data_IF_716244889563
#
_entry.id   IF_716244889563
#
_cell.length_a   1.000
_cell.length_b   1.000
_cell.length_c   1.000
_cell.angle_alpha   90.00
_cell.angle_beta   90.00
_cell.angle_gamma   90.00
#
_symmetry.space_group_name_H-M   'P 1'
#
loop_
_entity.id
_entity.type
_entity.pdbx_description
1 polymer ?
#
# COMPACT_ATOMS: atom_id res chain seq x y z
N UNK A 1 -7.78 0.27 0.07
CA UNK A 1 -7.98 1.46 -0.51
C UNK A 1 -8.65 1.77 -1.73
N UNK A 2 -9.00 0.68 -2.45
CA UNK A 2 -9.57 1.09 -3.66
C UNK A 2 -10.69 1.41 -4.09
N UNK A 3 -11.71 0.64 -2.60
CA UNK A 3 -13.23 1.31 -2.55
C UNK A 3 -13.70 2.15 -2.30
N UNK A 4 -13.50 2.70 -0.89
CA UNK A 4 -13.47 3.93 0.22
C UNK A 4 -12.64 5.13 -0.60
N UNK A 5 -11.50 5.44 -1.21
CA UNK A 5 -11.32 6.66 -1.35
C UNK A 5 -11.77 6.99 -2.88
N UNK A 6 -12.13 6.02 -3.25
CA UNK A 6 -13.05 5.98 -4.96
C UNK A 6 -14.46 7.17 -4.58
N UNK A 7 -15.16 6.10 -3.62
CA UNK A 7 -16.46 6.70 -3.66
C UNK A 7 -16.37 8.30 -2.95
N UNK A 8 -15.85 8.63 -2.00
CA UNK A 8 -15.54 9.82 -1.47
C UNK A 8 -14.88 10.68 -2.19
N UNK A 9 -13.99 10.26 -3.33
CA UNK A 9 -13.86 11.55 -4.74
C UNK A 9 -14.86 11.03 -5.17
N UNK A 10 -15.56 10.43 -5.62
CA UNK A 10 -16.89 10.17 -6.77
C UNK A 10 -17.82 10.96 -6.31
N UNK A 11 -18.07 11.05 -4.85
CA UNK A 11 -19.47 12.22 -4.19
C UNK A 11 -18.58 13.46 -4.32
N UNK A 12 -17.80 14.19 -3.89
CA UNK A 12 -17.32 15.26 -3.52
C UNK A 12 -16.99 15.94 -5.58
N UNK A 13 -16.52 15.23 -6.37
CA UNK A 13 -16.55 15.47 -7.34
C UNK A 13 -18.23 15.67 -8.02
N UNK A 14 -19.10 14.50 -7.60
CA UNK A 14 -20.46 15.08 -7.91
C UNK A 14 -21.16 16.19 -7.21
N UNK A 15 -20.51 16.80 -6.08
CA UNK A 15 -21.01 18.17 -5.38
C UNK A 15 -20.33 19.30 -6.22
N UNK A 16 -19.43 18.98 -6.77
CA UNK A 16 -18.50 20.37 -6.74
C UNK A 16 -17.25 21.28 -6.19
N UNK A 17 -17.45 19.89 -5.38
CA UNK A 17 -16.42 20.35 -4.09
C UNK A 17 -14.69 20.03 -4.10
N UNK A 18 -14.11 20.65 -5.42
CA UNK A 18 -12.83 20.91 -5.65
C UNK A 18 -12.15 20.55 -4.14
N UNK A 19 -12.37 21.09 -3.01
CA UNK A 19 -11.58 20.97 -2.02
C UNK A 19 -11.55 19.93 -1.50
N UNK A 20 -12.54 19.16 -1.43
CA UNK A 20 -12.60 17.98 -0.67
C UNK A 20 -12.12 16.65 -1.69
N UNK A 21 -12.62 16.90 -2.78
CA UNK A 21 -11.64 15.62 -3.69
C UNK A 21 -9.67 16.22 -3.63
N UNK A 22 -9.47 17.12 -3.44
CA UNK A 22 -7.93 17.42 -3.55
C UNK A 22 -7.33 16.90 -1.77
N UNK A 23 -8.56 17.34 -0.47
CA UNK A 23 -8.53 16.96 0.66
C UNK A 23 -8.38 14.78 0.70
N UNK A 24 -9.11 14.60 -0.15
CA UNK A 24 -9.40 13.13 0.12
C UNK A 24 -8.20 12.61 -0.59
N UNK A 25 -7.45 13.17 -1.62
CA UNK A 25 -6.26 12.60 -2.58
C UNK A 25 -4.97 12.91 -1.14
N UNK A 26 -4.81 13.65 -0.88
CA UNK A 26 -3.96 14.07 -0.04
C UNK A 26 -3.69 13.51 1.18
N UNK A 27 -4.90 13.19 2.02
CA UNK A 27 -5.04 12.14 3.31
C UNK A 27 -4.56 10.81 2.72
N UNK A 28 -5.03 10.13 1.31
CA UNK A 28 -4.94 8.80 0.75
C UNK A 28 -3.18 8.71 0.79
N UNK A 29 -2.35 9.64 0.06
CA UNK A 29 -1.31 9.47 -0.25
C UNK A 29 -0.30 9.60 0.85
N UNK A 30 -0.98 10.85 1.91
CA UNK A 30 -0.43 10.01 3.63
C UNK A 30 -0.34 8.80 4.33
N UNK A 31 -2.10 8.07 4.05
CA UNK A 31 -1.86 6.90 4.22
C UNK A 31 -0.96 5.96 3.90
N UNK A 32 -0.95 6.21 2.72
CA UNK A 32 -0.58 5.38 1.69
C UNK A 32 1.51 5.13 2.24
N UNK A 33 1.97 6.64 2.39
CA UNK A 33 3.29 6.64 2.45
C UNK A 33 3.69 6.38 4.13
N UNK A 34 2.77 6.83 5.06
CA UNK A 34 2.54 6.02 6.21
C UNK A 34 3.28 4.73 6.54
N UNK A 35 1.85 3.63 5.84
CA UNK A 35 1.69 2.70 5.76
C UNK A 35 3.33 2.04 5.25
N UNK A 36 3.62 2.70 4.18
CA UNK A 36 4.69 2.28 3.26
C UNK A 36 5.95 2.39 4.47
N UNK A 37 5.99 2.90 5.04
CA UNK A 37 7.18 3.48 5.97
C UNK A 37 7.32 2.75 7.11
N UNK A 38 6.04 2.29 7.36
CA UNK A 38 5.60 1.34 8.78
C UNK A 38 6.68 -0.11 8.00
N UNK A 39 6.13 -0.21 7.16
CA UNK A 39 6.38 -2.01 6.72
C UNK A 39 7.67 -1.98 6.32
N UNK A 40 8.56 -0.96 5.87
CA UNK A 40 9.78 -1.05 5.65
C UNK A 40 10.42 -0.67 6.69
N UNK A 41 10.11 -0.10 8.35
CA UNK A 41 10.47 -0.19 9.46
C UNK A 41 10.44 -1.17 10.20
N UNK A 42 9.08 -2.34 9.67
CA UNK A 42 9.05 -3.07 10.85
C UNK A 42 9.39 -4.57 9.56
N UNK A 43 10.04 -4.57 8.89
CA UNK A 43 10.30 -5.71 7.55
C UNK A 43 11.10 -6.42 8.49
N UNK A 44 12.29 -6.54 9.40
CA UNK A 44 12.38 -7.38 10.19
C UNK A 44 11.85 -8.58 11.10
N UNK A 45 10.95 -7.86 11.54
CA UNK A 45 10.13 -8.82 12.63
C UNK A 45 8.92 -9.66 11.69
N UNK A 46 8.33 -9.08 10.49
CA UNK A 46 7.75 -9.86 9.63
C UNK A 46 8.32 -11.09 8.78
N UNK A 47 9.44 -10.59 8.29
CA UNK A 47 10.49 -11.83 7.85
C UNK A 47 10.91 -12.75 8.62
N UNK A 48 10.80 -11.94 9.84
CA UNK A 48 11.54 -13.74 10.95
C UNK A 48 10.04 -14.48 11.21
N UNK A 49 8.58 -13.90 11.74
CA UNK A 49 7.83 -14.42 11.44
C UNK A 49 7.07 -15.20 10.73
N UNK A 50 7.12 -14.33 9.44
CA UNK A 50 6.41 -15.13 8.56
C UNK A 50 7.61 -16.88 8.35
N UNK A 51 8.92 -16.75 8.12
CA UNK A 51 9.69 -17.31 7.98
C UNK A 51 9.71 -18.80 8.97
N UNK A 52 8.87 -18.34 10.26
CA UNK A 52 8.56 -19.22 11.61
C UNK A 52 7.62 -20.31 11.30
N UNK A 53 6.73 -19.46 10.42
CA UNK A 53 5.38 -20.25 10.45
C UNK A 53 5.25 -20.78 9.52
N UNK A 54 6.15 -21.25 8.06
CA UNK A 54 6.39 -21.35 7.19
C UNK A 54 7.31 -22.68 7.11
N UNK A 55 7.06 -23.85 7.18
CA UNK A 55 7.87 -25.07 6.66
C UNK A 55 8.05 -25.13 5.83
N UNK A 56 9.27 -24.60 5.07
CA UNK A 56 9.77 -25.06 3.81
C UNK A 56 10.94 -26.12 3.08
N UNK A 57 11.33 -26.24 2.19
CA UNK A 57 12.66 -26.77 1.66
C UNK A 57 13.47 -25.27 1.73
N UNK A 58 14.87 -25.71 1.92
CA UNK A 58 16.04 -24.32 1.72
C UNK A 58 15.90 -24.15 0.49
N UNK A 59 15.14 -24.28 -0.88
CA UNK A 59 15.26 -23.53 -1.92
C UNK A 59 14.39 -22.66 -2.04
N UNK A 60 12.83 -23.09 -1.28
CA UNK A 60 11.61 -22.27 -1.49
C UNK A 60 11.67 -21.03 -0.53
N UNK A 61 12.59 -21.49 0.68
CA UNK A 61 12.75 -20.12 1.66
C UNK A 61 14.09 -19.31 1.29
N UNK A 62 14.26 -19.56 0.65
CA UNK A 62 15.23 -18.50 -0.13
C UNK A 62 15.27 -17.63 -1.49
N UNK A 63 14.39 -18.15 -1.81
CA UNK A 63 13.37 -17.82 -2.95
C UNK A 63 12.75 -17.07 -2.57
N UNK A 64 11.81 -17.06 -1.31
CA UNK A 64 10.64 -16.31 -0.57
C UNK A 64 11.56 -15.48 -0.11
N UNK A 65 12.61 -16.03 0.55
CA UNK A 65 13.45 -14.36 1.17
C UNK A 65 13.99 -13.40 -0.11
N UNK A 66 14.25 -13.89 -1.03
CA UNK A 66 14.83 -13.13 -2.27
C UNK A 66 13.80 -11.73 -3.09
N UNK A 67 12.13 -12.82 -2.88
CA UNK A 67 10.79 -12.10 -3.37
C UNK A 67 10.36 -11.18 -1.95
N UNK A 68 10.53 -11.50 -0.98
CA UNK A 68 10.26 -10.37 0.40
C UNK A 68 11.15 -9.61 0.03
N UNK A 69 12.49 -9.04 0.26
CA UNK A 69 13.27 -8.16 0.22
C UNK A 69 13.30 -7.70 -0.92
N UNK A 70 12.62 -7.96 -2.37
CA UNK A 70 12.41 -7.09 -3.33
C UNK A 70 11.18 -6.11 -3.13
N UNK A 71 10.03 -7.08 -2.63
CA UNK A 71 8.65 -6.61 -2.57
C UNK A 71 8.21 -5.52 -1.47
N UNK A 72 8.95 -5.96 -0.59
CA UNK A 72 9.12 -5.06 1.27
C UNK A 72 9.18 -3.12 0.21
N UNK A 73 10.51 -3.52 -0.51
CA UNK A 73 10.76 -1.88 -0.93
C UNK A 73 9.93 -1.04 -2.30
N UNK A 74 9.43 -2.12 -2.36
CA UNK A 74 8.32 -1.79 -3.48
C UNK A 74 6.99 -1.29 -3.14
N UNK A 75 6.83 -1.95 -1.79
CA UNK A 75 5.29 -1.65 -0.89
C UNK A 75 5.00 -0.18 -1.18
N UNK A 76 5.46 0.82 -0.62
CA UNK A 76 5.37 2.17 -0.38
C UNK A 76 4.59 2.71 -1.92
N UNK A 77 5.48 2.26 -2.95
CA UNK A 77 5.34 3.27 -4.34
C UNK A 77 4.01 2.27 -4.66
N UNK A 78 3.94 0.73 -4.71
CA UNK A 78 2.75 0.47 -4.71
C UNK A 78 0.99 0.50 -4.35
N UNK A 79 1.48 1.20 -3.18
CA UNK A 79 0.51 1.63 -1.89
C UNK A 79 -0.08 3.65 -2.73
N UNK A 80 0.25 3.78 -3.42
CA UNK A 80 0.90 4.86 -3.48
C UNK A 80 -0.23 5.22 -5.44
N UNK A 81 0.57 4.24 -5.84
CA UNK A 81 -0.06 3.47 -7.22
C UNK A 81 -1.85 3.41 -7.21
N UNK A 82 -1.90 2.39 -6.03
CA UNK A 82 -3.45 2.11 -5.64
C UNK A 82 -4.06 3.27 -5.66
N UNK A 83 -3.46 4.51 -4.64
CA UNK A 83 -4.55 5.72 -4.46
C UNK A 83 -4.41 6.60 -5.60
N UNK A 84 -3.10 6.38 -7.06
CA UNK A 84 -3.77 7.15 -7.71
C UNK A 84 -4.62 6.31 -8.93
N UNK A 85 -4.65 5.40 -9.21
CA UNK A 85 -5.22 4.45 -9.67
C UNK A 85 -7.11 4.66 -9.22
N UNK A 86 -6.73 4.80 -8.14
CA UNK A 86 -8.38 5.25 -7.17
C UNK A 86 -8.93 6.70 -7.74
N UNK A 87 -8.06 6.80 -7.73
CA UNK A 87 -8.63 8.86 -7.78
C UNK A 87 -8.78 9.05 -9.31
N UNK A 88 -7.75 8.09 -10.27
CA UNK A 88 -8.55 8.49 -11.90
C UNK A 88 -9.29 7.98 -12.39
N UNK A 89 -10.18 6.51 -11.60
CA UNK A 89 -11.42 6.17 -11.84
C UNK A 89 -12.91 6.53 -11.46
N UNK A 90 -12.25 7.07 -10.03
CA UNK A 90 -13.33 8.66 -9.60
C UNK A 90 -14.35 9.38 -9.96
#
# INVERSE_FOLDING_TARGET
>A
MRMGTTGLIAQARGSKDKKEVKATLYRSLLIAGLIGAILITIQVPIRMLAFQLTDGSHAVESAAKAYFDVRIWAAPASLIHMVALGYLLA
#
